data_IF_926354254844
#
_entry.id   IF_926354254844
#
_cell.length_a   1.000
_cell.length_b   1.000
_cell.length_c   1.000
_cell.angle_alpha   90.00
_cell.angle_beta   90.00
_cell.angle_gamma   90.00
#
_symmetry.space_group_name_H-M   'P 1'
#
loop_
_entity.id
_entity.type
_entity.pdbx_description
1 polymer ?
#
# COMPACT_ATOMS: atom_id res chain seq x y z
N UNK A 1 0.57 8.84 13.53
CA UNK A 1 1.66 8.07 13.67
C UNK A 1 2.14 7.13 13.00
N UNK A 2 3.06 7.44 11.85
CA UNK A 2 3.73 5.99 11.16
C UNK A 2 4.66 5.37 11.95
N UNK A 3 4.12 3.88 12.35
CA UNK A 3 4.79 2.99 13.04
C UNK A 3 6.01 3.44 13.10
N UNK A 4 6.75 2.62 13.90
CA UNK A 4 8.86 3.19 14.19
C UNK A 4 9.34 2.14 13.16
N UNK A 5 8.46 0.90 13.08
CA UNK A 5 9.46 0.19 12.21
C UNK A 5 8.88 0.67 10.27
N UNK A 6 9.78 1.40 9.45
CA UNK A 6 9.43 2.08 8.14
C UNK A 6 9.27 0.81 7.48
N UNK A 7 8.61 -0.70 7.43
CA UNK A 7 8.76 -1.20 6.59
C UNK A 7 7.66 -1.81 6.26
N UNK A 8 6.72 -1.70 4.62
CA UNK A 8 5.88 -2.06 4.39
C UNK A 8 6.01 -3.56 4.08
N UNK A 9 6.95 -4.69 4.59
CA UNK A 9 7.02 -5.98 4.42
C UNK A 9 6.00 -6.32 5.91
N UNK A 10 6.13 -5.62 6.95
CA UNK A 10 5.20 -6.28 8.17
C UNK A 10 3.71 -5.70 7.85
N UNK A 11 2.61 -5.34 6.61
CA UNK A 11 1.52 -4.81 6.47
C UNK A 11 0.97 -6.11 5.66
N UNK A 12 0.08 -6.80 6.56
CA UNK A 12 -0.55 -7.81 5.83
C UNK A 12 -1.99 -7.37 5.34
N UNK A 13 -2.31 -8.12 4.30
CA UNK A 13 -3.96 -7.39 3.33
C UNK A 13 -5.28 -6.97 4.74
N UNK A 14 -4.60 -8.17 5.83
CA UNK A 14 -5.96 -7.94 6.99
C UNK A 14 -6.06 -6.83 7.46
N UNK A 15 -4.71 -5.80 7.98
CA UNK A 15 -4.59 -4.91 8.48
C UNK A 15 -4.57 -3.65 7.51
N UNK A 16 -4.36 -3.41 6.06
CA UNK A 16 -4.69 -3.03 5.26
C UNK A 16 -5.75 -2.48 4.74
N UNK A 17 -6.91 -3.86 4.09
CA UNK A 17 -8.65 -4.11 4.69
C UNK A 17 -9.08 -3.11 5.66
N UNK A 18 -8.22 -3.28 6.79
CA UNK A 18 -9.23 -2.67 8.25
C UNK A 18 -8.68 -1.03 8.15
N UNK A 19 -7.74 -0.57 7.75
CA UNK A 19 -7.09 0.83 7.62
C UNK A 19 -7.90 1.56 6.33
N UNK A 20 -8.00 0.75 4.97
CA UNK A 20 -8.61 1.46 4.56
C UNK A 20 -10.12 1.29 4.55
N UNK A 21 -11.08 0.51 5.19
CA UNK A 21 -12.33 0.80 5.76
C UNK A 21 -12.36 2.36 6.81
N UNK A 22 -10.80 2.51 7.32
CA UNK A 22 -11.06 3.65 8.13
C UNK A 22 -11.05 4.60 7.92
N UNK A 23 -12.08 5.84 7.97
CA UNK A 23 -12.03 7.67 7.35
C UNK A 23 -10.79 8.24 7.51
N UNK A 24 -9.29 7.85 8.07
CA UNK A 24 -8.45 8.48 8.36
C UNK A 24 -7.55 7.89 7.04
N UNK A 25 -7.53 7.33 6.54
CA UNK A 25 -6.94 6.58 5.09
C UNK A 25 -7.65 7.31 3.91
N UNK A 26 -8.96 7.80 4.01
CA UNK A 26 -9.63 8.35 2.89
C UNK A 26 -9.28 10.25 2.89
N UNK A 27 -8.49 10.68 3.52
CA UNK A 27 -7.98 12.11 4.00
C UNK A 27 -6.24 11.72 3.35
N UNK A 28 -5.94 10.81 3.02
CA UNK A 28 -4.58 11.01 2.11
C UNK A 28 -4.27 10.16 0.97
N UNK A 29 -5.59 9.45 0.72
CA UNK A 29 -6.15 8.46 0.10
C UNK A 29 -7.42 8.20 -0.64
N UNK A 30 -8.08 8.68 -1.53
CA UNK A 30 -9.64 8.88 -2.13
C UNK A 30 -10.04 7.35 -2.52
N UNK A 31 -10.94 7.24 -1.60
CA UNK A 31 -11.37 5.58 -2.15
C UNK A 31 -12.05 5.49 -3.28
N UNK A 32 -12.89 6.63 -3.65
CA UNK A 32 -12.97 6.86 -5.12
C UNK A 32 -12.22 6.89 -5.84
N UNK A 33 -11.06 7.11 -5.84
CA UNK A 33 -9.99 7.04 -6.75
C UNK A 33 -9.44 6.21 -7.03
N UNK A 34 -9.34 4.81 -5.22
CA UNK A 34 -8.85 3.69 -6.02
C UNK A 34 -9.87 3.21 -6.43
N UNK A 35 -11.17 3.04 -6.12
CA UNK A 35 -12.79 2.40 -7.12
C UNK A 35 -12.55 2.43 -8.49
N UNK A 36 -12.18 3.85 -8.96
CA UNK A 36 -11.84 4.33 -10.10
C UNK A 36 -11.06 3.79 -11.12
N UNK A 37 -9.58 3.96 -10.15
CA UNK A 37 -8.37 2.81 -10.86
C UNK A 37 -8.68 1.45 -10.74
N UNK A 38 -9.02 0.75 -9.91
CA UNK A 38 -9.80 -0.51 -10.00
C UNK A 38 -10.55 -0.94 -11.30
N UNK A 39 -11.79 -0.40 -11.32
CA UNK A 39 -12.48 0.14 -12.60
C UNK A 39 -11.80 -0.22 -13.71
N UNK A 40 -11.08 1.36 -13.87
CA UNK A 40 -10.36 1.63 -15.53
C UNK A 40 -9.15 0.30 -15.54
N UNK A 41 -9.27 -0.53 -14.51
CA UNK A 41 -8.24 -1.85 -14.43
C UNK A 41 -8.81 -3.07 -15.06
N UNK A 42 -9.89 -3.36 -14.54
CA UNK A 42 -11.20 -4.24 -14.73
C UNK A 42 -10.84 -4.93 -13.30
N UNK A 43 -9.97 -5.03 -12.09
CA UNK A 43 -9.42 -5.93 -11.37
C UNK A 43 -10.38 -5.19 -10.37
N UNK A 44 -10.79 -6.17 -9.16
CA UNK A 44 -11.17 -6.18 -8.02
C UNK A 44 -10.59 -5.13 -7.19
N UNK A 45 -10.96 -4.76 -6.42
CA UNK A 45 -10.29 -3.26 -4.99
C UNK A 45 -9.74 -3.99 -4.61
N UNK A 46 -10.00 -5.86 -3.91
CA UNK A 46 -9.12 -6.57 -2.87
C UNK A 46 -7.49 -6.73 -4.23
N UNK A 47 -8.00 -7.20 -5.43
CA UNK A 47 -7.06 -7.87 -6.25
C UNK A 47 -5.82 -6.14 -6.15
N UNK A 48 -6.34 -5.81 -6.46
CA UNK A 48 -5.58 -4.35 -6.51
C UNK A 48 -4.97 -3.67 -5.28
N UNK A 49 -5.44 -3.72 -4.06
CA UNK A 49 -4.76 -3.55 -2.88
C UNK A 49 -3.58 -4.95 -2.40
N UNK A 50 -3.94 -6.03 -2.68
CA UNK A 50 -2.52 -7.42 -2.60
C UNK A 50 -1.50 -6.73 -3.71
N UNK A 51 -2.10 -6.51 -5.21
CA UNK A 51 -0.78 -5.96 -6.06
C UNK A 51 0.07 -5.22 -5.78
N UNK A 52 -0.72 -3.71 -5.36
CA UNK A 52 -0.03 -2.98 -4.65
C UNK A 52 1.05 -2.91 -3.47
N UNK A 53 0.15 -3.81 -2.36
CA UNK A 53 1.07 -4.28 -1.33
C UNK A 53 2.26 -5.19 -1.84
N UNK A 54 2.32 -5.96 -2.55
CA UNK A 54 2.98 -6.86 -2.94
C UNK A 54 4.46 -6.53 -3.43
N UNK A 55 3.62 -5.43 -4.70
CA UNK A 55 5.17 -4.52 -5.51
C UNK A 55 5.53 -3.82 -4.49
N UNK A 56 4.71 -3.30 -3.34
CA UNK A 56 5.48 -2.14 -2.42
C UNK A 56 6.69 -3.11 -1.57
N UNK A 57 6.10 -4.46 -1.02
CA UNK A 57 7.06 -5.12 -0.30
C UNK A 57 8.05 -5.54 -1.12
N UNK A 58 7.77 -5.80 -2.54
CA UNK A 58 9.02 -6.81 -3.44
C UNK A 58 10.20 -5.17 -3.78
N UNK A 59 9.44 -3.98 -4.01
CA UNK A 59 10.36 -2.93 -4.31
C UNK A 59 11.28 -2.13 -2.91
N UNK A 60 10.51 -2.57 -2.06
CA UNK A 60 11.14 -2.42 -0.35
C UNK A 60 13.13 -2.72 -0.38
N UNK A 61 13.43 -4.18 -0.99
CA UNK A 61 14.30 -4.44 -0.96
C UNK A 61 15.35 -3.61 -1.63
N UNK A 62 14.37 -3.48 -2.76
CA UNK A 62 15.24 -2.51 -3.78
C UNK A 62 15.49 -1.19 -3.48
N UNK A 63 14.78 -0.47 -2.91
CA UNK A 63 14.33 0.63 -2.54
C UNK A 63 15.49 0.89 -1.42
N UNK A 64 15.70 0.20 -0.37
CA UNK A 64 16.35 0.00 0.96
C UNK A 64 18.11 -0.08 0.68
N UNK A 65 17.94 -1.03 -0.41
CA UNK A 65 19.57 -0.97 -1.01
C UNK A 65 19.97 0.09 -1.67
N UNK A 66 19.29 0.92 -2.49
CA UNK A 66 19.71 1.76 -3.02
C UNK A 66 20.10 2.90 -2.09
N UNK A 67 18.83 3.08 -0.83
CA UNK A 67 19.16 4.31 -0.13
C UNK A 67 20.19 4.02 0.93
N UNK A 68 20.40 3.12 1.48
CA UNK A 68 21.98 2.90 1.79
C UNK A 68 22.95 2.81 1.11
N UNK A 69 23.01 2.63 -0.25
CA UNK A 69 24.43 3.26 -1.11
C UNK A 69 24.50 4.30 -0.92
N UNK A 70 23.64 5.48 -1.01
CA UNK A 70 23.57 6.57 -1.25
C UNK A 70 24.48 7.66 0.32
N UNK A 71 24.27 6.49 1.16
CA UNK A 71 24.86 6.71 2.85
C UNK A 71 26.07 6.81 3.17
#
# INVERSE_FOLDING_TARGET
MMRPSKSTKDMDLKSLKKKYKSKGFAAGCSREVIQRGADQLGWELTRLLTMTLEAMAASEDTINAEMKAEG
#
